data_IF_639108754662
#
_entry.id   IF_639108754662
#
_cell.length_a   1.000
_cell.length_b   1.000
_cell.length_c   1.000
_cell.angle_alpha   90.00
_cell.angle_beta   90.00
_cell.angle_gamma   90.00
#
_symmetry.space_group_name_H-M   'P 1'
#
loop_
_entity.id
_entity.type
_entity.pdbx_description
1 polymer ?
#
# COMPACT_ATOMS: atom_id res chain seq x y z
N UNK A 1 14.07 -3.63 21.26
CA UNK A 1 14.58 -3.67 19.10
C UNK A 1 13.69 -4.24 18.47
N UNK A 2 13.13 -5.55 18.69
CA UNK A 2 12.32 -6.10 17.35
C UNK A 2 11.36 -5.74 16.78
N UNK A 3 10.82 -4.72 17.52
CA UNK A 3 9.29 -4.41 17.03
C UNK A 3 8.89 -3.37 16.10
N UNK A 4 9.78 -2.14 16.61
CA UNK A 4 10.34 -1.27 15.77
C UNK A 4 10.57 -1.16 14.49
N UNK A 5 12.05 -1.95 14.33
CA UNK A 5 12.75 -3.06 12.68
C UNK A 5 11.36 -3.83 12.28
N UNK A 6 10.46 -4.92 12.71
CA UNK A 6 9.33 -5.16 11.80
C UNK A 6 8.29 -4.62 11.83
N UNK A 7 8.11 -3.51 12.11
CA UNK A 7 6.73 -2.13 11.97
C UNK A 7 7.24 -1.62 10.81
N UNK A 8 8.85 -1.12 11.17
CA UNK A 8 9.48 -0.53 9.70
C UNK A 8 9.07 -1.85 8.67
N UNK A 9 9.88 -2.27 8.74
CA UNK A 9 9.87 -3.33 7.54
C UNK A 9 8.65 -3.62 6.61
N UNK A 10 7.50 -3.73 7.70
CA UNK A 10 5.77 -3.89 7.23
C UNK A 10 5.45 -2.49 6.42
N UNK A 11 6.23 -1.44 6.65
CA UNK A 11 5.68 0.18 6.60
C UNK A 11 6.41 -0.14 5.31
N UNK A 12 7.97 -0.12 4.74
CA UNK A 12 8.36 0.14 3.39
C UNK A 12 7.82 -1.49 2.61
N UNK A 13 7.51 -2.53 2.84
CA UNK A 13 6.82 -3.69 2.53
C UNK A 13 4.99 -3.19 1.35
N UNK A 14 4.88 -2.08 2.33
CA UNK A 14 3.34 -1.60 2.21
C UNK A 14 3.50 -0.89 1.27
N UNK A 15 4.44 0.04 1.02
CA UNK A 15 5.18 1.24 0.05
C UNK A 15 5.55 0.68 -1.50
N UNK A 16 6.21 -0.31 -1.06
CA UNK A 16 6.76 -1.11 -2.36
C UNK A 16 5.15 -1.65 -3.18
N UNK A 17 4.43 -2.21 -2.59
CA UNK A 17 2.78 -2.94 -3.19
C UNK A 17 2.10 -1.78 -3.50
N UNK A 18 2.25 -0.64 -3.08
CA UNK A 18 1.41 0.98 -3.45
C UNK A 18 1.94 1.30 -4.73
N UNK A 19 3.25 1.24 -4.66
CA UNK A 19 3.65 1.78 -6.10
C UNK A 19 3.82 0.85 -7.25
N UNK A 20 4.14 -0.42 -6.98
CA UNK A 20 3.43 -1.78 -8.23
C UNK A 20 2.29 -1.29 -8.60
N UNK A 21 1.30 -1.60 -7.83
CA UNK A 21 -0.24 -1.33 -7.83
C UNK A 21 -0.71 0.02 -8.54
N UNK A 22 0.43 1.24 -8.52
CA UNK A 22 -0.58 2.17 -8.91
C UNK A 22 0.23 2.38 -10.21
N UNK A 23 1.59 1.45 -10.49
CA UNK A 23 2.25 0.95 -12.04
C UNK A 23 1.11 0.11 -12.76
N UNK A 24 0.72 -0.96 -12.09
CA UNK A 24 -0.27 -1.79 -12.90
C UNK A 24 -1.44 -0.91 -13.27
N UNK A 25 -2.10 -0.11 -12.08
CA UNK A 25 -3.25 0.61 -12.59
C UNK A 25 -2.82 1.82 -13.96
N UNK A 26 -1.93 2.89 -14.07
CA UNK A 26 -1.12 3.37 -15.07
C UNK A 26 -1.15 2.16 -16.21
N UNK A 27 -0.88 0.85 -16.13
CA UNK A 27 -0.54 0.33 -16.97
C UNK A 27 -1.89 -0.12 -17.92
N UNK A 28 -3.05 -0.59 -17.15
CA UNK A 28 -4.19 -1.26 -17.54
C UNK A 28 -5.41 0.28 -18.09
N UNK A 29 -4.77 0.94 -17.62
CA UNK A 29 -5.46 2.30 -17.92
C UNK A 29 -5.92 2.46 -19.41
N UNK A 30 -7.31 2.31 -19.51
CA UNK A 30 -7.91 2.64 -20.73
C UNK A 30 -7.38 1.47 -21.81
N UNK A 31 -6.48 0.41 -21.17
CA UNK A 31 -6.19 -0.85 -21.72
C UNK A 31 -7.20 -2.28 -21.67
N UNK A 32 -7.28 -2.19 -19.99
CA UNK A 32 -8.33 -3.16 -19.67
C UNK A 32 -8.76 -2.81 -18.43
N UNK A 33 -10.38 -2.03 -18.59
CA UNK A 33 -11.06 -1.75 -17.47
C UNK A 33 -11.36 -2.49 -15.99
N UNK A 34 -11.51 -3.78 -16.37
CA UNK A 34 -11.26 -4.69 -15.44
C UNK A 34 -10.01 -4.68 -14.46
N UNK A 35 -9.10 -5.08 -15.33
CA UNK A 35 -7.69 -5.42 -14.93
C UNK A 35 -7.36 -3.65 -13.27
N UNK A 36 -7.44 -2.52 -14.54
CA UNK A 36 -7.46 -1.34 -14.28
C UNK A 36 -8.18 -1.29 -12.28
N UNK A 37 -10.16 -1.62 -12.46
CA UNK A 37 -10.35 -0.95 -11.28
C UNK A 37 -9.99 -2.11 -10.28
N UNK A 38 -9.70 -3.66 -10.79
CA UNK A 38 -8.64 -4.55 -9.63
C UNK A 38 -8.12 -3.64 -9.00
N UNK A 39 -7.17 -3.29 -9.45
CA UNK A 39 -6.11 -2.62 -9.89
C UNK A 39 -6.09 -1.36 -8.26
N UNK A 40 -6.98 -0.69 -8.86
CA UNK A 40 -7.68 0.59 -8.17
C UNK A 40 -8.12 0.09 -6.81
N UNK A 41 -9.15 -1.05 -6.74
CA UNK A 41 -9.59 -1.40 -5.49
C UNK A 41 -8.09 -1.69 -4.69
N UNK A 42 -7.30 -2.42 -5.08
CA UNK A 42 -6.24 -3.31 -3.97
C UNK A 42 -5.33 -2.05 -3.78
N UNK A 43 -4.88 -0.89 -4.48
CA UNK A 43 -4.31 0.17 -4.01
C UNK A 43 -4.95 0.89 -3.35
N UNK A 44 -6.01 1.43 -3.14
CA UNK A 44 -6.89 2.09 -2.11
C UNK A 44 -6.93 1.02 -0.68
N UNK A 45 -7.24 -0.34 -0.88
CA UNK A 45 -6.93 -1.02 0.45
C UNK A 45 -5.63 -1.22 0.96
N UNK A 46 -5.03 -0.96 0.02
CA UNK A 46 -3.08 -1.00 0.99
C UNK A 46 -2.83 0.85 1.19
N UNK A 47 -2.99 1.82 0.87
CA UNK A 47 -3.57 2.81 1.17
C UNK A 47 -4.08 3.49 2.67
N UNK A 48 -5.02 2.63 2.63
CA UNK A 48 -6.22 2.57 4.10
C UNK A 48 -5.18 1.37 5.03
N UNK A 49 -4.00 0.31 5.15
CA UNK A 49 -3.67 -0.47 5.41
C UNK A 49 -2.43 0.54 6.42
N UNK A 50 -1.60 0.90 4.67
CA UNK A 50 -0.61 2.11 5.66
C UNK A 50 -0.71 3.21 6.49
N UNK A 51 -2.12 3.75 6.32
CA UNK A 51 -2.67 4.77 7.27
C UNK A 51 -2.64 4.11 8.24
N UNK A 52 -3.32 3.26 8.81
CA UNK A 52 -3.78 2.45 9.83
C UNK A 52 -2.78 1.90 10.50
N UNK A 53 -1.29 1.87 9.90
CA UNK A 53 -0.22 1.11 10.13
C UNK A 53 0.44 2.39 10.80
N UNK A 54 0.69 3.44 10.12
CA UNK A 54 0.99 5.50 10.62
C UNK A 54 0.53 5.29 12.03
N UNK A 55 -0.54 5.09 12.02
CA UNK A 55 -1.40 5.77 13.32
C UNK A 55 -1.23 5.27 14.49
N UNK A 56 -0.83 3.57 14.54
CA UNK A 56 -0.57 2.61 15.16
C UNK A 56 1.03 2.81 15.77
N UNK A 57 2.29 3.43 14.83
CA UNK A 57 3.11 3.97 15.01
C UNK A 57 3.29 5.43 15.64
N UNK A 58 2.81 6.69 15.31
CA UNK A 58 2.29 7.74 16.04
C UNK A 58 1.95 7.54 17.48
N UNK A 59 0.94 6.61 17.51
CA UNK A 59 0.69 6.84 19.33
C UNK A 59 1.43 6.63 20.45
N UNK A 60 1.91 5.67 19.67
CA UNK A 60 3.54 4.79 20.60
C UNK A 60 4.39 5.53 21.20
N UNK A 61 4.87 6.92 20.75
CA UNK A 61 5.94 7.74 20.70
C UNK A 61 5.16 9.01 21.69
#
# INVERSE_FOLDING_TARGET
MKNREMKQSRLDELKGKIDFARDACASYKGKNNYLYQVNSFYLDELKKELEGLKKVVAMRC
#
